data_IF_900950137145
#
_entry.id   IF_900950137145
#
_cell.length_a   1.000
_cell.length_b   1.000
_cell.length_c   1.000
_cell.angle_alpha   90.00
_cell.angle_beta   90.00
_cell.angle_gamma   90.00
#
_symmetry.space_group_name_H-M   'P 1'
#
loop_
_entity.id
_entity.type
_entity.pdbx_description
1 polymer ?
#
# COMPACT_ATOMS: atom_id res chain seq x y z
N UNK A 1 -61.19 13.88 -1.71
CA UNK A 1 -61.09 14.17 -2.68
C UNK A 1 -59.83 15.11 -2.86
N UNK A 2 -59.95 16.43 -2.28
CA UNK A 2 -58.92 17.40 -2.63
C UNK A 2 -57.60 16.89 -1.23
N UNK A 3 -57.93 16.38 -0.17
CA UNK A 3 -57.61 15.92 0.69
C UNK A 3 -56.87 14.76 0.56
N UNK A 4 -57.65 14.00 -0.55
CA UNK A 4 -57.06 12.68 -0.90
C UNK A 4 -55.84 12.41 -1.72
N UNK A 5 -55.82 13.94 -2.86
CA UNK A 5 -54.77 14.38 -3.71
C UNK A 5 -53.98 14.73 -3.09
N UNK A 6 -53.98 16.03 -2.26
CA UNK A 6 -52.86 16.78 -1.51
C UNK A 6 -51.72 15.36 -0.80
N UNK A 7 -52.50 14.57 -0.21
CA UNK A 7 -51.89 13.67 0.84
C UNK A 7 -50.99 13.01 0.07
N UNK A 8 -51.76 12.14 -1.36
CA UNK A 8 -50.90 11.45 -2.63
C UNK A 8 -49.87 12.17 -2.58
N UNK A 9 -49.81 13.32 -2.79
CA UNK A 9 -48.60 14.72 -3.26
C UNK A 9 -47.48 14.53 -2.02
N UNK A 10 -48.05 14.80 -1.11
CA UNK A 10 -46.89 15.08 0.57
C UNK A 10 -46.37 13.25 0.59
N UNK A 11 -47.35 12.32 0.30
CA UNK A 11 -46.79 10.59 0.56
C UNK A 11 -45.54 10.61 -0.46
N UNK A 12 -45.76 11.21 -1.99
CA UNK A 12 -44.77 11.28 -2.95
C UNK A 12 -43.64 12.14 -2.78
N UNK A 13 -43.67 13.46 -1.70
CA UNK A 13 -42.38 14.22 -1.58
C UNK A 13 -42.00 13.70 -0.40
N UNK A 14 -42.48 13.36 0.48
CA UNK A 14 -41.81 12.59 1.33
C UNK A 14 -41.58 11.15 1.31
N UNK A 15 -41.19 10.34 0.66
CA UNK A 15 -40.76 9.17 -0.28
C UNK A 15 -39.28 9.73 -0.77
N UNK A 16 -39.81 10.91 -2.16
CA UNK A 16 -39.02 11.30 -2.75
C UNK A 16 -37.69 11.76 -1.50
N UNK A 17 -38.09 13.00 -0.52
CA UNK A 17 -36.99 13.33 0.17
C UNK A 17 -36.36 12.00 1.07
N UNK A 18 -37.20 11.12 1.93
CA UNK A 18 -36.32 10.26 2.38
C UNK A 18 -35.36 9.45 1.46
N UNK A 19 -35.48 8.78 0.20
CA UNK A 19 -34.29 8.15 -0.78
C UNK A 19 -33.37 9.04 -1.57
N UNK A 20 -33.96 10.92 -1.64
CA UNK A 20 -32.23 11.29 -1.72
C UNK A 20 -31.26 11.67 -0.61
N UNK A 21 -32.29 11.79 0.56
CA UNK A 21 -31.68 11.50 2.04
C UNK A 21 -30.83 10.62 2.44
N UNK A 22 -31.24 9.70 2.08
CA UNK A 22 -30.66 8.27 2.12
C UNK A 22 -29.09 8.48 1.04
N UNK A 23 -29.31 8.57 -0.47
CA UNK A 23 -28.57 8.73 -0.78
C UNK A 23 -27.12 9.62 -0.44
N UNK A 24 -27.34 11.12 -0.06
CA UNK A 24 -26.90 12.35 0.28
C UNK A 24 -25.96 11.27 1.80
N UNK A 25 -26.28 10.75 2.77
CA UNK A 25 -25.60 9.93 3.82
C UNK A 25 -24.82 8.92 2.96
N UNK A 26 -25.32 8.07 1.99
CA UNK A 26 -24.49 7.08 1.66
C UNK A 26 -22.92 8.11 1.14
N UNK A 27 -22.67 9.06 0.36
CA UNK A 27 -22.10 9.78 -0.62
C UNK A 27 -20.91 10.38 0.84
N UNK A 28 -21.35 11.19 1.64
CA UNK A 28 -20.42 11.27 3.05
C UNK A 28 -19.20 10.28 2.89
N UNK A 29 -19.60 9.08 3.50
CA UNK A 29 -18.18 8.18 3.42
C UNK A 29 -16.94 8.49 2.27
N UNK A 30 -17.42 8.27 0.94
CA UNK A 30 -16.98 8.73 -0.04
C UNK A 30 -16.15 10.55 -0.26
N UNK A 31 -17.26 11.15 0.14
CA UNK A 31 -16.43 12.62 0.55
C UNK A 31 -15.12 13.00 1.39
N UNK A 32 -15.37 11.61 2.33
CA UNK A 32 -14.53 11.92 3.51
C UNK A 32 -12.75 11.38 2.64
N UNK A 33 -13.20 9.92 1.99
CA UNK A 33 -11.77 9.43 1.45
C UNK A 33 -11.69 10.67 -0.05
N UNK A 34 -12.30 10.97 -0.13
CA UNK A 34 -11.37 12.00 -1.17
C UNK A 34 -10.98 13.34 -1.04
N UNK A 35 -11.39 13.61 0.55
CA UNK A 35 -10.33 14.48 0.65
C UNK A 35 -9.54 14.62 1.67
N UNK A 36 -9.29 12.61 2.18
CA UNK A 36 -7.83 11.95 2.37
C UNK A 36 -7.43 11.42 1.28
N UNK A 37 -7.10 11.58 -0.03
CA UNK A 37 -6.61 10.98 -1.30
C UNK A 37 -6.61 9.91 -0.64
N UNK A 38 -7.94 8.96 -0.37
CA UNK A 38 -7.93 7.68 -0.24
C UNK A 38 -7.20 6.98 -1.48
N UNK A 39 -6.51 5.70 -1.63
CA UNK A 39 -5.96 5.02 -2.97
C UNK A 39 -7.45 4.40 -3.49
N UNK A 40 -8.81 4.13 -2.71
CA UNK A 40 -9.82 3.45 -3.20
C UNK A 40 -10.47 3.95 -3.02
N UNK A 41 -10.67 5.34 -3.43
CA UNK A 41 -11.55 6.07 -3.54
C UNK A 41 -13.27 5.62 -4.23
N UNK A 42 -12.68 4.84 -5.87
CA UNK A 42 -13.68 4.28 -6.30
C UNK A 42 -14.22 3.69 -5.63
N UNK A 43 -13.07 2.44 -5.12
CA UNK A 43 -13.85 1.60 -4.11
C UNK A 43 -14.89 1.70 -3.26
N UNK A 44 -14.78 2.47 -2.65
CA UNK A 44 -16.01 2.71 -1.48
C UNK A 44 -16.96 3.90 -2.72
N UNK A 45 -17.09 4.80 -3.50
CA UNK A 45 -18.02 5.11 -4.67
C UNK A 45 -18.91 3.69 -4.47
N UNK A 46 -18.34 2.57 -5.42
CA UNK A 46 -19.18 1.14 -5.98
C UNK A 46 -19.58 0.25 -4.47
N UNK A 47 -18.55 0.08 -3.95
CA UNK A 47 -19.48 -0.13 -2.60
C UNK A 47 -20.44 0.32 -1.47
N UNK A 48 -20.91 1.92 -1.98
CA UNK A 48 -21.59 2.86 -1.51
C UNK A 48 -22.95 2.03 -2.23
N UNK A 49 -22.93 2.06 -3.77
CA UNK A 49 -23.91 1.40 -4.19
C UNK A 49 -24.46 -0.35 -4.04
N UNK A 50 -23.24 -1.06 -3.71
CA UNK A 50 -23.03 -2.51 -3.11
C UNK A 50 -24.16 -2.34 -1.65
N UNK A 51 -23.93 -0.97 -0.73
CA UNK A 51 -24.32 -1.20 0.49
C UNK A 51 -25.45 -1.21 -0.11
N UNK A 52 -26.48 -0.73 -0.46
CA UNK A 52 -28.47 -0.27 -0.81
C UNK A 52 -28.61 -1.90 -1.31
N UNK A 53 -27.52 -2.91 -2.11
CA UNK A 53 -28.16 -4.17 -2.10
C UNK A 53 -27.82 -5.24 -0.88
N UNK A 54 -26.98 -4.49 -0.05
CA UNK A 54 -27.11 -5.21 1.47
C UNK A 54 -27.65 -4.69 2.69
N UNK A 55 -28.52 -3.49 2.21
CA UNK A 55 -29.91 -3.32 3.23
C UNK A 55 -28.57 -2.68 4.40
N UNK A 56 -27.96 -1.68 4.65
CA UNK A 56 -27.01 -0.91 4.70
C UNK A 56 -25.69 -1.12 5.61
N UNK A 57 -25.85 -2.71 5.91
CA UNK A 57 -24.87 -3.57 7.02
C UNK A 57 -23.67 -2.95 6.88
N UNK A 58 -22.86 -2.99 5.28
CA UNK A 58 -21.52 -2.21 5.08
C UNK A 58 -21.50 -1.14 5.33
N UNK A 59 -22.28 -0.16 5.61
CA UNK A 59 -22.11 1.31 5.34
C UNK A 59 -21.71 1.87 6.81
N UNK A 60 -21.96 1.24 7.61
CA UNK A 60 -20.87 1.58 9.03
C UNK A 60 -19.18 1.04 9.22
N UNK A 61 -19.18 0.34 8.08
CA UNK A 61 -17.57 -0.38 7.85
C UNK A 61 -17.44 0.49 6.80
N UNK A 62 -17.52 0.73 5.61
CA UNK A 62 -16.85 1.90 5.24
C UNK A 62 -16.69 2.91 5.49
N UNK A 63 -17.32 3.57 6.55
CA UNK A 63 -16.91 4.78 7.21
C UNK A 63 -16.21 4.77 8.18
N UNK A 64 -15.53 3.72 8.71
CA UNK A 64 -14.65 3.41 9.46
C UNK A 64 -13.49 3.26 8.70
N UNK A 65 -13.74 2.40 7.21
CA UNK A 65 -12.38 2.54 6.86
C UNK A 65 -12.09 3.55 5.87
N UNK A 66 -12.89 4.95 5.65
CA UNK A 66 -12.70 6.08 5.26
C UNK A 66 -12.07 6.87 5.94
N UNK A 67 -12.27 6.32 7.43
CA UNK A 67 -11.78 7.23 8.25
C UNK A 67 -10.23 6.72 8.80
N UNK A 68 -9.99 5.54 8.71
CA UNK A 68 -9.08 4.38 8.86
C UNK A 68 -7.51 5.39 8.14
N UNK A 69 -7.90 5.89 7.18
CA UNK A 69 -6.81 6.15 5.84
C UNK A 69 -6.00 7.56 6.45
N UNK A 70 -4.85 7.44 6.53
CA UNK A 70 -3.53 8.43 7.10
C UNK A 70 -2.67 8.72 5.78
N UNK A 71 -2.73 9.96 5.28
CA UNK A 71 -2.23 10.22 4.31
C UNK A 71 -0.40 10.35 4.89
N UNK A 72 -0.18 11.22 6.16
CA UNK A 72 0.91 10.83 6.44
C UNK A 72 1.40 9.76 6.76
N UNK A 73 1.12 8.18 7.07
CA UNK A 73 1.91 6.86 6.90
C UNK A 73 1.39 6.24 5.37
N UNK A 74 0.05 6.45 5.12
CA UNK A 74 -0.84 5.35 3.95
C UNK A 74 -1.29 4.61 5.08
N UNK A 75 -0.98 3.37 3.90
CA UNK A 75 -1.52 2.20 4.89
C UNK A 75 0.02 1.05 5.45
N UNK A 76 0.89 1.89 5.51
CA UNK A 76 2.04 1.56 6.25
C UNK A 76 3.07 0.79 6.08
N UNK A 77 2.56 0.12 4.20
CA UNK A 77 3.56 -0.44 3.32
C UNK A 77 4.45 0.71 3.29
N UNK A 78 4.70 1.79 2.93
CA UNK A 78 5.62 2.96 2.03
C UNK A 78 7.29 2.63 2.93
N UNK A 79 7.31 2.55 4.29
CA UNK A 79 7.82 2.65 4.88
C UNK A 79 9.25 0.96 5.12
N UNK A 80 7.93 -0.38 4.70
CA UNK A 80 8.85 -1.40 3.86
C UNK A 80 9.00 -1.59 2.93
N UNK A 81 8.91 -0.92 1.77
CA UNK A 81 8.96 -0.19 0.60
C UNK A 81 10.65 0.31 0.61
N UNK A 82 10.57 0.95 1.09
CA UNK A 82 12.11 1.52 1.84
C UNK A 82 12.88 1.24 2.52
N UNK A 83 12.81 0.28 3.22
CA UNK A 83 13.48 -0.77 3.83
C UNK A 83 14.21 -1.82 3.14
N UNK A 84 13.03 -1.73 2.07
CA UNK A 84 13.69 -3.39 1.19
C UNK A 84 14.32 -2.91 -0.07
N UNK A 85 14.30 -1.86 -0.43
CA UNK A 85 15.29 -0.45 -1.66
C UNK A 85 16.65 -1.08 -0.90
N UNK A 86 16.81 -0.39 0.46
CA UNK A 86 17.64 -0.23 1.29
C UNK A 86 18.41 -1.74 1.66
N UNK A 87 17.88 -2.75 1.55
CA UNK A 87 18.07 -4.00 1.60
C UNK A 87 19.06 -4.43 0.74
N UNK A 88 17.92 -4.46 -0.59
CA UNK A 88 18.61 -4.60 -2.01
C UNK A 88 19.65 -4.22 -1.63
N UNK A 89 20.10 -3.07 -1.82
CA UNK A 89 21.12 -2.19 -1.65
C UNK A 89 22.38 -2.81 -0.95
N UNK A 90 22.16 -2.96 0.14
CA UNK A 90 22.76 -3.76 1.17
C UNK A 90 23.58 -5.09 0.77
N UNK A 91 22.45 -5.60 0.04
CA UNK A 91 23.22 -7.01 -0.38
C UNK A 91 23.83 -6.75 -1.56
N UNK A 92 23.37 -5.82 -2.38
CA UNK A 92 24.48 -5.87 -3.52
C UNK A 92 25.73 -5.20 -3.45
N UNK A 93 26.20 -4.02 -2.46
CA UNK A 93 27.30 -3.76 -1.57
C UNK A 93 28.03 -5.23 -1.29
N UNK A 94 27.31 -6.18 -0.34
CA UNK A 94 27.74 -7.09 0.56
C UNK A 94 28.73 -8.26 -0.73
N UNK A 95 27.51 -8.51 -1.55
CA UNK A 95 27.98 -9.55 -2.60
C UNK A 95 28.98 -8.87 -3.46
N UNK A 96 29.63 -7.39 -3.83
CA UNK A 96 30.71 -6.96 -4.60
C UNK A 96 31.72 -7.06 -3.51
N UNK A 97 31.72 -6.96 -1.81
CA UNK A 97 32.74 -7.05 -1.17
C UNK A 97 33.44 -8.45 -1.24
N UNK A 98 32.40 -9.51 -1.51
CA UNK A 98 32.80 -10.80 -1.19
C UNK A 98 33.05 -11.23 -2.34
N UNK A 99 33.19 -10.79 -3.47
CA UNK A 99 33.74 -10.69 -4.71
C UNK A 99 34.87 -10.23 -4.92
N UNK A 100 35.21 -8.93 -4.34
CA UNK A 100 36.54 -8.60 -4.05
C UNK A 100 37.82 -9.26 -3.11
N UNK A 101 36.78 -10.06 -2.09
CA UNK A 101 37.95 -10.57 -0.83
C UNK A 101 38.19 -11.74 -1.91
N UNK A 102 37.65 -12.58 -2.57
CA UNK A 102 37.68 -14.07 -3.28
C UNK A 102 38.81 -13.69 -4.23
N UNK A 103 38.83 -12.30 -4.90
CA UNK A 103 39.87 -12.26 -6.16
C UNK A 103 41.36 -11.73 -5.12
N UNK A 104 41.52 -10.92 -3.89
CA UNK A 104 42.56 -10.63 -3.21
C UNK A 104 43.17 -12.16 -2.79
N UNK A 105 41.65 -13.18 -2.29
CA UNK A 105 42.93 -14.43 -2.06
C UNK A 105 42.96 -14.86 -3.02
N UNK A 106 42.61 -15.20 -4.33
CA UNK A 106 43.35 -15.86 -5.50
C UNK A 106 45.02 -15.31 -5.91
N UNK A 107 44.80 -13.79 -5.85
CA UNK A 107 46.19 -13.32 -5.88
C UNK A 107 46.94 -13.49 -4.85
N UNK A 108 46.60 -14.03 -3.19
CA UNK A 108 47.61 -14.15 -2.77
C UNK A 108 47.90 -15.52 -2.62
N UNK A 109 46.77 -16.40 -2.76
CA UNK A 109 47.72 -17.61 -3.46
C UNK A 109 48.45 -18.10 -4.30
N UNK A 110 48.32 -17.22 -5.18
CA UNK A 110 49.26 -17.50 -6.53
C UNK A 110 50.69 -16.60 -5.96
N UNK A 111 50.47 -15.92 -5.20
CA UNK A 111 51.89 -15.43 -4.71
C UNK A 111 52.71 -15.72 -3.94
N UNK A 112 52.08 -16.36 -2.73
CA UNK A 112 51.94 -17.60 -1.86
C UNK A 112 53.12 -19.19 -2.79
N UNK A 113 52.58 -19.40 -3.89
CA UNK A 113 53.13 -20.48 -4.10
C UNK A 113 54.48 -19.67 -5.00
N UNK A 114 54.57 -18.55 -5.68
CA UNK A 114 55.87 -18.05 -6.08
C UNK A 114 56.72 -17.78 -5.05
N UNK A 115 56.39 -17.81 -3.78
CA UNK A 115 57.19 -17.22 -3.17
C UNK A 115 58.21 -18.53 -2.32
N UNK A 116 57.30 -19.69 -2.58
CA UNK A 116 57.34 -20.96 -1.71
C UNK A 116 58.43 -21.51 -2.63
N UNK A 117 58.14 -21.24 -4.09
CA UNK A 117 59.46 -21.96 -5.00
C UNK A 117 60.31 -21.53 -5.31
N UNK A 118 60.31 -19.96 -4.94
CA UNK A 118 62.21 -19.38 -4.98
C UNK A 118 62.92 -19.73 -3.56
N UNK A 119 62.23 -19.46 -2.55
CA UNK A 119 62.68 -19.99 -1.37
C UNK A 119 63.71 -21.92 -1.83
N UNK A 120 62.60 -21.88 -2.11
CA UNK A 120 63.60 -23.57 -2.15
C UNK A 120 64.79 -23.57 -3.20
N UNK A 121 65.07 -22.82 -3.97
CA UNK A 121 66.22 -22.61 -5.10
C UNK A 121 66.93 -21.90 -4.86
N UNK A 122 67.09 -21.11 -3.64
CA UNK A 122 67.92 -20.38 -3.23
C UNK A 122 68.60 -21.49 -1.85
N UNK A 123 68.09 -22.47 -1.63
CA UNK A 123 68.48 -23.73 0.18
C UNK A 123 69.32 -24.57 -1.19
N UNK A 124 69.58 -24.71 -2.40
CA UNK A 124 69.80 -25.91 -2.63
C UNK A 124 71.36 -25.63 -3.34
N UNK A 125 71.52 -24.07 -3.12
CA UNK A 125 73.02 -23.59 -4.06
C UNK A 125 74.01 -23.02 -2.62
#
# INVERSE_FOLDING_TARGET
MFLDYFALVVLIFVVVVMFYGIIAIHDIPYEIAKRRNHPQQDALHIAGWVSLFTLHVLWPFLWIWATLYREDRGWGFGTVVKRELELEEKVKALSADLKALETRLQSLESGGTQTSAVQSRDEEK
#
